data_IF_470850077335
#
_entry.id   IF_470850077335
#
_cell.length_a   1.000
_cell.length_b   1.000
_cell.length_c   1.000
_cell.angle_alpha   90.00
_cell.angle_beta   90.00
_cell.angle_gamma   90.00
#
_symmetry.space_group_name_H-M   'P 1'
#
loop_
_entity.id
_entity.type
_entity.pdbx_description
1 polymer ?
#
# COMPACT_ATOMS: atom_id res chain seq x y z
N UNK A 1 -40.98 9.03 -12.20
CA UNK A 1 -41.84 8.68 -11.72
C UNK A 1 -41.09 6.65 -11.06
N UNK A 2 -40.12 6.34 -12.20
CA UNK A 2 -39.60 4.98 -11.84
C UNK A 2 -38.25 5.11 -11.25
N UNK A 3 -37.41 6.46 -11.18
CA UNK A 3 -36.23 6.63 -10.03
C UNK A 3 -36.10 6.80 -9.40
N UNK A 4 -37.42 7.21 -8.89
CA UNK A 4 -37.94 7.54 -7.16
C UNK A 4 -38.13 6.26 -6.35
N UNK A 5 -38.44 5.54 -7.00
CA UNK A 5 -38.59 3.76 -6.39
C UNK A 5 -37.26 2.94 -5.77
N UNK A 6 -36.70 3.36 -7.38
CA UNK A 6 -34.98 2.32 -7.29
C UNK A 6 -34.42 2.93 -5.88
N UNK A 7 -34.38 4.25 -5.75
CA UNK A 7 -33.40 4.96 -4.57
C UNK A 7 -33.90 4.44 -3.10
N UNK A 8 -35.40 4.33 -3.09
CA UNK A 8 -35.96 3.77 -1.59
C UNK A 8 -35.77 2.01 -1.13
N UNK A 9 -35.42 1.35 -2.55
CA UNK A 9 -35.76 0.20 -2.47
C UNK A 9 -33.82 -0.22 -2.08
N UNK A 10 -33.23 0.76 -2.38
CA UNK A 10 -31.90 0.63 -2.26
C UNK A 10 -31.36 1.02 -0.54
N UNK A 11 -31.86 2.47 -0.54
CA UNK A 11 -31.45 2.44 1.44
C UNK A 11 -32.09 1.35 2.18
N UNK A 12 -33.37 0.95 2.13
CA UNK A 12 -34.15 0.02 2.58
C UNK A 12 -33.43 -1.47 2.69
N UNK A 13 -32.38 -1.75 1.91
CA UNK A 13 -31.71 -2.91 1.72
C UNK A 13 -30.36 -2.40 2.52
N UNK A 14 -29.79 -1.30 2.79
CA UNK A 14 -28.74 -1.10 3.22
C UNK A 14 -28.84 -1.02 4.86
N UNK A 15 -29.96 -0.08 4.99
CA UNK A 15 -30.65 -0.30 6.72
C UNK A 15 -30.83 -1.79 7.22
N UNK A 16 -30.81 -2.68 6.60
CA UNK A 16 -30.95 -4.49 7.18
C UNK A 16 -30.01 -4.81 6.84
N UNK A 17 -29.33 -4.50 6.49
CA UNK A 17 -27.56 -5.37 6.16
C UNK A 17 -27.22 -4.83 7.46
N UNK A 18 -27.23 -3.02 7.78
CA UNK A 18 -26.29 -2.42 8.86
C UNK A 18 -26.78 -3.21 9.74
N UNK A 19 -28.38 -3.23 10.21
CA UNK A 19 -29.10 -3.73 11.52
C UNK A 19 -28.76 -5.02 11.72
N UNK A 20 -28.64 -6.24 10.51
CA UNK A 20 -28.30 -7.35 11.02
C UNK A 20 -27.02 -7.47 11.10
N UNK A 21 -26.14 -6.66 10.77
CA UNK A 21 -24.20 -6.77 11.72
C UNK A 21 -24.38 -6.55 12.71
N UNK A 22 -25.03 -5.29 12.62
CA UNK A 22 -24.65 -5.00 14.16
C UNK A 22 -25.34 -5.64 15.64
N UNK A 23 -26.25 -6.58 15.05
CA UNK A 23 -27.31 -7.42 15.62
C UNK A 23 -26.22 -9.20 16.19
N UNK A 24 -25.45 -9.32 15.12
CA UNK A 24 -24.54 -10.40 15.08
C UNK A 24 -23.27 -10.02 15.92
N UNK A 25 -22.85 -8.84 15.60
CA UNK A 25 -21.91 -8.27 16.94
C UNK A 25 -21.92 -8.47 18.22
N UNK A 26 -23.19 -8.10 18.49
CA UNK A 26 -23.84 -7.94 19.80
C UNK A 26 -24.14 -9.40 20.29
N UNK A 27 -24.62 -10.38 19.70
CA UNK A 27 -24.41 -12.05 19.59
C UNK A 27 -22.86 -12.16 19.65
N UNK A 28 -22.14 -12.32 19.16
CA UNK A 28 -21.11 -12.39 19.67
C UNK A 28 -20.24 -12.19 20.51
N UNK A 29 -20.26 -10.51 21.12
CA UNK A 29 -19.76 -10.02 21.93
C UNK A 29 -20.40 -10.62 23.54
N UNK A 30 -21.94 -10.82 23.86
CA UNK A 30 -22.59 -11.64 24.79
C UNK A 30 -22.22 -13.39 24.98
N UNK A 31 -21.75 -13.88 24.22
CA UNK A 31 -21.35 -15.15 23.82
C UNK A 31 -19.73 -15.41 24.43
N UNK A 32 -19.49 -14.31 24.04
CA UNK A 32 -17.13 -14.15 24.86
C UNK A 32 -17.70 -13.80 26.34
N UNK A 33 -18.89 -12.94 26.80
CA UNK A 33 -19.23 -12.23 27.87
C UNK A 33 -19.51 -14.03 29.00
N UNK A 34 -20.37 -14.23 27.95
CA UNK A 34 -20.68 -15.80 29.18
C UNK A 34 -19.75 -16.63 29.19
N UNK A 35 -19.03 -17.19 28.26
CA UNK A 35 -17.91 -18.09 28.24
C UNK A 35 -16.58 -17.26 29.43
N UNK A 36 -16.77 -15.93 29.74
CA UNK A 36 -15.75 -15.57 30.74
C UNK A 36 -16.28 -15.90 32.01
N UNK A 37 -17.78 -15.30 31.95
CA UNK A 37 -17.95 -15.87 33.26
C UNK A 37 -18.35 -17.23 34.12
N UNK A 38 -18.47 -17.97 33.51
CA UNK A 38 -17.66 -19.38 33.12
C UNK A 38 -16.57 -19.61 34.14
N UNK A 39 -15.75 -19.30 33.14
CA UNK A 39 -13.97 -19.57 33.41
C UNK A 39 -14.22 -18.76 34.90
N UNK A 40 -14.79 -17.57 34.82
CA UNK A 40 -13.98 -16.91 36.22
C UNK A 40 -15.22 -17.63 37.52
N UNK A 41 -16.16 -18.20 36.87
CA UNK A 41 -16.87 -19.48 38.15
C UNK A 41 -15.88 -20.66 38.25
N UNK A 42 -14.96 -21.07 37.63
CA UNK A 42 -14.06 -22.19 37.37
C UNK A 42 -13.02 -21.86 38.31
N UNK A 43 -12.26 -20.76 38.17
CA UNK A 43 -11.65 -20.19 38.75
C UNK A 43 -11.37 -19.58 40.61
N UNK A 44 -13.23 -19.33 40.58
CA UNK A 44 -13.09 -19.37 42.01
C UNK A 44 -13.51 -20.70 42.65
N UNK A 45 -14.12 -21.76 42.48
CA UNK A 45 -13.84 -23.01 43.02
C UNK A 45 -12.79 -23.32 43.30
N UNK A 46 -11.86 -23.47 42.53
CA UNK A 46 -10.32 -24.02 42.88
C UNK A 46 -9.23 -23.49 43.97
N UNK A 47 -10.04 -22.05 44.36
CA UNK A 47 -9.08 -21.07 45.41
C UNK A 47 -9.88 -21.46 46.54
N UNK A 48 -9.97 -22.62 46.91
CA UNK A 48 -10.75 -22.24 48.25
C UNK A 48 -9.85 -24.16 48.93
N UNK A 49 -8.87 -24.27 48.26
CA UNK A 49 -7.93 -25.61 48.61
C UNK A 49 -6.20 -25.28 48.67
N UNK A 50 -5.72 -24.10 49.01
CA UNK A 50 -4.72 -23.90 49.06
C UNK A 50 -4.37 -22.39 50.30
N UNK A 51 -4.01 -22.62 51.29
CA UNK A 51 -3.97 -21.43 52.22
C UNK A 51 -3.32 -22.22 53.49
N UNK A 52 -1.79 -21.96 53.31
CA UNK A 52 -0.81 -22.22 54.70
C UNK A 52 0.59 -21.93 54.11
N UNK A 53 1.15 -20.37 53.57
CA UNK A 53 2.36 -20.25 53.94
C UNK A 53 3.14 -18.47 53.54
N UNK A 54 3.66 -18.19 53.94
CA UNK A 54 4.32 -16.87 53.71
C UNK A 54 3.68 -16.01 53.16
N UNK A 55 3.73 -14.64 53.82
CA UNK A 55 3.52 -13.17 53.86
C UNK A 55 3.93 -12.05 52.57
N UNK A 56 3.50 -11.43 52.08
CA UNK A 56 4.49 -10.10 51.56
C UNK A 56 4.34 -10.50 49.90
N UNK A 57 3.11 -9.99 49.36
CA UNK A 57 3.76 -9.22 48.12
C UNK A 57 2.14 -9.10 47.34
N UNK A 58 1.37 -8.44 47.35
CA UNK A 58 0.52 -7.75 46.72
C UNK A 58 0.09 -6.86 46.53
N UNK A 59 0.37 -5.45 45.99
CA UNK A 59 -1.18 -3.97 45.78
C UNK A 59 -0.49 -4.09 44.42
N UNK A 60 -1.57 -4.17 43.48
CA UNK A 60 -1.60 -4.34 41.94
C UNK A 60 -2.71 -4.82 41.67
N UNK A 61 -4.07 -4.44 41.41
CA UNK A 61 -4.49 -4.28 39.83
C UNK A 61 -6.28 -3.83 40.76
N UNK A 62 -6.51 -3.23 39.58
CA UNK A 62 -8.22 -2.71 39.80
C UNK A 62 -8.36 -1.17 39.67
N UNK A 63 -7.98 -0.72 38.37
CA UNK A 63 -8.81 0.93 38.32
C UNK A 63 -8.67 0.97 36.86
N UNK A 64 -9.34 0.43 35.41
CA UNK A 64 -10.09 0.91 34.36
C UNK A 64 -11.20 0.49 33.65
N UNK A 65 -11.99 0.95 33.88
CA UNK A 65 -13.30 0.95 32.69
C UNK A 65 -13.81 2.43 33.00
N UNK A 66 -13.66 2.73 31.27
CA UNK A 66 -14.91 3.75 30.81
C UNK A 66 -15.20 5.11 31.04
N UNK A 67 -15.31 6.18 30.43
CA UNK A 67 -16.31 6.95 29.46
C UNK A 67 -15.30 7.98 28.93
N UNK A 68 -15.49 7.90 27.68
CA UNK A 68 -15.70 8.81 27.02
C UNK A 68 -16.61 9.52 25.96
N UNK A 69 -18.01 10.55 26.61
CA UNK A 69 -18.65 10.85 25.49
C UNK A 69 -19.52 12.14 26.51
N UNK A 70 -19.39 13.71 26.55
CA UNK A 70 -20.24 14.29 26.60
C UNK A 70 -19.57 15.87 26.19
N UNK A 71 -19.78 16.14 25.21
CA UNK A 71 -19.98 17.81 24.62
C UNK A 71 -20.63 17.74 23.48
N UNK A 72 -22.06 17.95 23.42
CA UNK A 72 -22.53 18.83 22.37
C UNK A 72 -24.20 19.78 23.16
N UNK A 73 -23.92 20.87 23.32
CA UNK A 73 -25.08 21.65 23.73
C UNK A 73 -25.44 21.97 22.51
N UNK A 74 -27.26 21.80 22.80
CA UNK A 74 -28.14 22.98 22.20
C UNK A 74 -29.15 23.33 22.72
N UNK A 75 -30.23 24.89 22.14
CA UNK A 75 -30.84 25.68 22.79
C UNK A 75 -32.65 25.00 22.26
N UNK A 76 -33.31 25.68 23.25
CA UNK A 76 -34.33 26.40 22.29
C UNK A 76 -36.08 25.36 23.28
N UNK A 77 -36.41 26.98 23.40
CA UNK A 77 -38.08 27.37 24.06
C UNK A 77 -38.81 26.30 24.60
N UNK A 78 -39.81 26.54 25.76
CA UNK A 78 -40.71 27.64 25.43
C UNK A 78 -41.53 28.17 26.64
N UNK A 79 -42.06 29.33 26.79
CA UNK A 79 -42.84 29.77 27.27
C UNK A 79 -44.13 29.44 28.01
N UNK A 80 -44.70 29.58 29.54
CA UNK A 80 -45.99 30.02 29.78
C UNK A 80 -46.26 30.47 31.11
N UNK A 81 -46.49 31.70 31.71
CA UNK A 81 -47.73 32.22 32.70
C UNK A 81 -47.04 31.67 34.13
N UNK A 82 -46.74 33.10 35.16
CA UNK A 82 -46.66 33.96 36.10
C UNK A 82 -47.69 33.17 37.61
N UNK A 83 -47.23 32.75 38.26
CA UNK A 83 -47.77 32.63 39.91
C UNK A 83 -46.41 32.36 40.89
N UNK A 84 -46.40 33.01 42.17
CA UNK A 84 -46.27 32.49 43.26
C UNK A 84 -44.28 32.43 43.40
N UNK A 85 -43.55 33.96 43.47
CA UNK A 85 -43.23 34.17 44.57
C UNK A 85 -42.22 32.69 46.02
N UNK A 86 -41.23 33.40 45.47
CA UNK A 86 -40.16 33.62 46.73
C UNK A 86 -40.25 31.76 47.26
N UNK A 87 -39.25 30.86 46.57
CA UNK A 87 -38.27 30.03 48.06
C UNK A 87 -37.55 29.60 47.20
N UNK A 88 -37.11 29.42 45.93
CA UNK A 88 -36.16 29.20 44.90
C UNK A 88 -35.09 29.50 44.95
N UNK A 89 -34.53 31.14 45.17
CA UNK A 89 -33.83 31.80 44.48
C UNK A 89 -31.99 31.57 46.12
N UNK A 90 -32.60 30.62 47.04
CA UNK A 90 -31.33 30.68 48.02
C UNK A 90 -30.65 28.79 47.62
N UNK A 91 -31.70 27.97 47.30
CA UNK A 91 -31.19 26.38 46.85
C UNK A 91 -30.54 26.75 45.76
N UNK A 92 -30.66 27.40 44.90
CA UNK A 92 -29.80 27.77 43.35
C UNK A 92 -27.99 27.91 43.31
N UNK A 93 -27.74 28.75 44.55
CA UNK A 93 -26.46 29.48 45.01
C UNK A 93 -25.60 28.73 45.48
N UNK A 94 -26.45 27.48 45.99
CA UNK A 94 -25.30 26.54 47.46
C UNK A 94 -24.87 25.58 46.23
N UNK A 95 -26.28 24.79 45.60
CA UNK A 95 -26.07 23.97 44.48
C UNK A 95 -24.79 24.11 43.56
N UNK A 96 -24.74 25.49 42.69
CA UNK A 96 -23.61 25.87 41.82
C UNK A 96 -22.61 26.00 42.68
N UNK A 97 -22.14 26.53 43.77
CA UNK A 97 -21.18 26.47 44.72
C UNK A 97 -20.50 25.35 44.64
N UNK A 98 -21.49 24.03 44.71
CA UNK A 98 -21.09 22.87 45.15
C UNK A 98 -20.01 21.85 44.37
N UNK A 99 -21.38 22.71 43.09
CA UNK A 99 -20.53 22.08 42.22
C UNK A 99 -19.26 22.19 41.21
N UNK A 100 -19.35 23.75 41.56
CA UNK A 100 -18.12 24.41 41.08
C UNK A 100 -16.74 24.13 41.86
N UNK A 101 -16.88 24.03 43.12
CA UNK A 101 -15.86 23.19 43.93
C UNK A 101 -15.59 21.96 43.89
N UNK A 102 -16.85 21.00 43.75
CA UNK A 102 -16.46 19.36 43.11
C UNK A 102 -15.60 19.60 41.88
N UNK A 103 -15.69 20.31 40.47
CA UNK A 103 -15.31 20.29 39.66
C UNK A 103 -13.76 20.99 39.54
N UNK A 104 -13.39 22.13 40.86
CA UNK A 104 -12.04 22.50 40.91
C UNK A 104 -12.07 21.10 41.56
N UNK A 105 -12.38 20.32 42.65
CA UNK A 105 -11.43 19.98 43.68
C UNK A 105 -11.18 18.52 42.10
N UNK A 106 -12.28 17.85 41.36
CA UNK A 106 -12.16 16.70 39.98
C UNK A 106 -10.96 17.41 38.87
N UNK A 107 -10.54 18.66 39.18
CA UNK A 107 -10.09 18.85 38.27
C UNK A 107 -8.44 18.83 39.14
N UNK A 108 -8.13 19.26 40.11
CA UNK A 108 -7.13 18.88 40.91
C UNK A 108 -6.54 17.67 41.19
N UNK A 109 -7.49 16.53 40.86
CA UNK A 109 -7.44 15.42 41.06
C UNK A 109 -6.78 14.06 39.68
N UNK A 110 -7.60 15.79 38.64
CA UNK A 110 -7.62 14.60 37.12
C UNK A 110 -6.59 15.29 36.96
N UNK A 111 -5.16 16.54 37.38
CA UNK A 111 -4.35 17.03 36.74
C UNK A 111 -3.56 15.16 37.08
N UNK A 112 -3.85 14.61 36.08
CA UNK A 112 -2.65 13.12 36.16
C UNK A 112 -1.38 13.78 35.71
N UNK A 113 -0.36 14.24 36.59
CA UNK A 113 1.19 14.02 36.76
C UNK A 113 1.41 12.49 36.06
N UNK A 114 1.44 12.42 34.70
CA UNK A 114 1.89 11.63 33.65
C UNK A 114 3.63 11.65 34.26
N UNK A 115 4.03 11.13 35.76
CA UNK A 115 5.42 10.62 36.16
C UNK A 115 5.98 9.84 35.31
N UNK A 116 6.64 10.47 34.66
CA UNK A 116 7.33 9.04 33.19
C UNK A 116 7.86 8.34 34.13
N UNK A 117 7.69 7.07 33.61
CA UNK A 117 8.26 5.79 34.17
C UNK A 117 9.94 5.41 33.64
N UNK A 118 10.41 4.86 34.04
CA UNK A 118 11.95 4.36 33.04
C UNK A 118 11.13 3.42 32.28
N UNK A 119 11.27 3.42 31.15
CA UNK A 119 10.86 2.30 29.74
C UNK A 119 11.34 3.06 29.02
N UNK A 120 11.59 1.88 28.33
CA UNK A 120 12.80 1.68 26.80
C UNK A 120 11.61 0.75 26.11
N UNK A 121 11.89 0.97 24.68
CA UNK A 121 11.23 0.31 23.65
C UNK A 121 12.24 -0.13 22.57
N UNK A 122 12.81 -1.44 22.62
CA UNK A 122 14.15 -1.73 21.93
C UNK A 122 13.46 -2.82 21.45
N UNK A 123 14.11 -3.17 19.97
CA UNK A 123 13.79 -4.18 18.77
C UNK A 123 14.00 -5.51 20.17
N UNK A 124 13.58 -6.95 20.13
CA UNK A 124 13.48 -7.86 20.60
C UNK A 124 14.49 -8.84 20.11
N UNK A 125 14.59 -8.77 18.00
CA UNK A 125 15.35 -9.38 17.45
C UNK A 125 15.54 -8.54 16.47
N UNK A 126 16.36 -8.79 15.64
CA UNK A 126 16.90 -8.32 14.32
C UNK A 126 17.94 -9.14 13.59
N UNK A 127 17.69 -9.06 12.19
CA UNK A 127 18.11 -9.98 11.29
C UNK A 127 19.68 -9.13 11.03
N UNK A 128 21.07 -9.25 11.10
CA UNK A 128 22.18 -8.64 10.66
C UNK A 128 22.62 -9.74 9.68
N UNK A 129 23.20 -8.77 8.41
CA UNK A 129 24.30 -9.34 7.52
C UNK A 129 25.45 -8.96 7.85
N UNK A 130 26.41 -10.06 8.04
CA UNK A 130 28.15 -9.93 8.44
C UNK A 130 28.17 -9.27 6.97
N UNK A 131 29.50 -8.41 7.53
CA UNK A 131 30.20 -7.20 6.85
C UNK A 131 29.40 -5.98 6.33
N UNK A 132 28.11 -6.39 6.18
CA UNK A 132 27.52 -4.70 6.47
C UNK A 132 26.88 -3.87 7.85
N UNK A 133 25.93 -3.74 8.03
CA UNK A 133 25.66 -2.84 9.09
C UNK A 133 24.24 -3.05 9.49
N UNK A 134 23.81 -2.59 10.96
CA UNK A 134 22.80 -2.88 11.47
C UNK A 134 22.43 -1.57 11.97
N UNK A 135 20.99 -1.21 12.26
CA UNK A 135 20.53 -0.13 12.99
C UNK A 135 19.46 -0.29 13.75
N UNK A 136 19.54 -0.63 15.08
CA UNK A 136 18.73 -0.74 16.41
C UNK A 136 17.73 0.29 16.84
N UNK A 137 16.93 0.18 16.16
CA UNK A 137 15.98 0.87 16.88
C UNK A 137 15.59 1.10 18.15
N UNK A 138 15.56 2.15 18.67
CA UNK A 138 15.33 2.63 20.53
C UNK A 138 15.25 3.68 21.03
N UNK A 139 13.73 3.37 21.40
CA UNK A 139 13.12 4.79 22.29
C UNK A 139 13.21 4.79 23.68
N UNK A 140 13.08 5.46 24.51
CA UNK A 140 13.26 5.43 25.55
C UNK A 140 12.58 7.08 26.91
N UNK A 141 12.05 6.64 27.95
CA UNK A 141 11.66 7.39 28.73
C UNK A 141 12.06 7.24 30.16
N UNK A 142 11.87 8.71 31.12
CA UNK A 142 12.80 8.64 32.31
C UNK A 142 12.22 9.58 32.90
N UNK A 143 12.54 9.61 34.78
CA UNK A 143 11.91 10.22 35.48
C UNK A 143 12.07 12.08 35.75
N UNK A 144 13.43 12.14 34.78
CA UNK A 144 14.02 13.59 35.46
C UNK A 144 13.45 14.72 34.55
N UNK A 145 12.39 14.42 33.75
CA UNK A 145 11.71 15.44 32.84
C UNK A 145 12.61 15.74 31.75
N UNK A 146 12.16 16.77 31.18
CA UNK A 146 12.36 16.98 29.79
C UNK A 146 14.09 17.69 29.79
N UNK A 147 15.13 16.81 29.98
CA UNK A 147 16.47 17.06 29.70
C UNK A 147 17.38 17.16 28.65
N UNK A 148 17.78 18.15 28.07
CA UNK A 148 18.66 17.79 26.88
C UNK A 148 19.83 16.91 26.56
N UNK A 149 20.46 16.36 25.56
CA UNK A 149 20.74 15.13 25.21
C UNK A 149 22.63 15.63 26.52
N UNK A 150 22.80 17.01 26.63
CA UNK A 150 24.52 17.35 27.41
C UNK A 150 23.87 16.88 28.86
N UNK A 151 22.91 16.46 29.35
CA UNK A 151 22.41 15.58 30.53
C UNK A 151 22.10 14.54 30.87
N UNK A 152 22.09 13.97 29.71
CA UNK A 152 22.29 12.52 29.50
C UNK A 152 23.34 11.98 28.64
N UNK A 153 23.59 10.07 29.42
CA UNK A 153 24.75 9.75 28.96
C UNK A 153 24.05 8.64 27.94
N UNK A 154 24.28 7.95 27.03
CA UNK A 154 23.33 6.70 26.22
C UNK A 154 24.50 5.45 26.55
N UNK A 155 24.85 4.51 26.93
CA UNK A 155 25.49 3.18 27.20
C UNK A 155 24.96 2.24 26.27
N UNK A 156 25.42 1.69 25.33
CA UNK A 156 25.01 0.29 24.96
C UNK A 156 26.13 -1.04 25.63
N UNK A 157 25.86 -1.62 26.47
CA UNK A 157 26.31 -2.83 26.68
C UNK A 157 25.58 -4.21 26.79
N UNK A 158 26.54 -5.56 26.77
CA UNK A 158 25.94 -6.94 27.20
C UNK A 158 25.29 -7.09 28.28
N UNK A 159 24.27 -7.99 27.76
CA UNK A 159 23.03 -8.37 28.77
C UNK A 159 24.32 -8.42 30.04
N UNK A 160 24.71 -9.86 29.99
CA UNK A 160 25.58 -10.31 31.07
C UNK A 160 26.87 -9.31 31.88
N UNK A 161 26.95 -8.20 31.50
CA UNK A 161 28.60 -7.61 32.18
C UNK A 161 27.85 -5.78 31.75
N UNK A 162 26.97 -5.37 32.81
CA UNK A 162 27.06 -3.03 32.56
C UNK A 162 28.09 -2.79 32.19
N UNK A 163 29.57 -3.36 33.17
CA UNK A 163 30.51 -2.86 32.41
C UNK A 163 31.33 -3.16 30.64
N UNK A 164 31.06 -3.98 30.12
CA UNK A 164 30.96 -4.58 28.84
C UNK A 164 30.06 -3.37 27.82
N UNK A 165 31.19 -2.59 27.60
CA UNK A 165 30.01 -1.75 26.80
C UNK A 165 30.49 -1.80 25.24
N UNK A 166 29.33 -1.67 24.62
CA UNK A 166 29.66 -1.91 22.82
C UNK A 166 29.73 -0.75 22.57
N UNK A 167 28.61 0.06 23.14
CA UNK A 167 28.94 1.87 22.99
C UNK A 167 29.27 2.87 24.14
N UNK A 168 29.92 3.80 24.17
CA UNK A 168 29.76 4.93 25.29
C UNK A 168 30.35 6.23 24.44
N UNK A 169 30.34 7.14 24.94
CA UNK A 169 30.46 8.23 24.56
C UNK A 169 31.97 8.98 24.33
N UNK A 170 32.89 8.23 25.42
CA UNK A 170 34.23 7.60 25.69
C UNK A 170 34.64 6.56 24.82
N UNK A 171 35.53 6.58 23.97
CA UNK A 171 36.10 5.39 23.35
C UNK A 171 36.72 4.27 24.08
N UNK A 172 37.25 5.06 25.17
CA UNK A 172 38.25 4.21 26.13
C UNK A 172 37.59 3.24 26.83
N UNK A 173 36.45 3.36 27.26
CA UNK A 173 35.54 2.17 27.70
C UNK A 173 34.55 1.30 26.85
N UNK A 174 34.61 1.20 25.52
CA UNK A 174 34.17 0.61 24.67
C UNK A 174 35.07 -0.67 24.70
N UNK A 175 34.49 -1.79 24.62
CA UNK A 175 34.75 -3.45 24.08
C UNK A 175 35.54 -3.25 22.88
N UNK A 176 37.15 -3.70 22.84
CA UNK A 176 37.86 -3.60 21.67
C UNK A 176 37.27 -4.09 20.77
N UNK A 177 36.43 -5.08 20.40
CA UNK A 177 36.07 -5.89 19.29
C UNK A 177 34.94 -4.97 18.50
N UNK A 178 34.34 -3.64 19.28
CA UNK A 178 33.28 -3.18 19.35
C UNK A 178 33.83 -1.37 18.71
N UNK A 179 35.09 -1.33 18.88
CA UNK A 179 35.64 0.14 19.37
C UNK A 179 35.63 0.55 17.70
N UNK A 180 35.11 1.68 17.46
CA UNK A 180 35.50 2.57 16.04
C UNK A 180 33.82 1.86 15.27
N UNK A 181 33.16 1.02 15.53
CA UNK A 181 31.87 -0.26 14.37
C UNK A 181 30.89 0.56 15.09
N UNK A 182 30.72 1.69 16.54
CA UNK A 182 29.21 1.49 16.77
C UNK A 182 29.51 3.41 17.47
N UNK A 183 28.22 3.64 17.23
CA UNK A 183 27.29 5.05 16.73
C UNK A 183 26.27 5.08 17.64
N UNK A 184 26.12 5.95 18.07
CA UNK A 184 24.34 6.72 18.28
C UNK A 184 24.09 7.79 17.58
N UNK A 185 22.94 7.29 16.87
CA UNK A 185 22.20 7.78 15.51
C UNK A 185 21.25 8.77 15.84
N UNK A 186 20.56 8.51 17.26
CA UNK A 186 19.96 9.07 17.81
C UNK A 186 20.15 10.28 18.90
N UNK A 187 19.26 11.05 18.72
CA UNK A 187 19.19 12.06 19.72
C UNK A 187 18.65 11.82 21.42
N UNK A 188 19.58 11.92 22.34
CA UNK A 188 18.92 11.37 23.79
C UNK A 188 17.68 12.33 24.56
N UNK A 189 18.24 13.97 24.09
CA UNK A 189 17.23 14.67 24.64
C UNK A 189 15.99 14.53 23.79
N UNK A 190 15.31 13.82 22.40
CA UNK A 190 14.44 13.42 21.89
C UNK A 190 14.09 11.94 22.31
N UNK A 191 14.95 11.39 23.35
CA UNK A 191 14.19 10.25 23.78
C UNK A 191 14.93 8.90 22.70
N UNK A 192 15.84 9.14 21.67
CA UNK A 192 15.85 8.58 21.11
C UNK A 192 17.37 7.55 20.99
N UNK A 193 17.37 6.73 21.50
CA UNK A 193 18.35 5.63 21.82
C UNK A 193 19.07 4.65 20.31
N UNK A 194 18.66 5.11 19.77
CA UNK A 194 19.31 4.39 18.51
C UNK A 194 20.53 3.70 17.95
N UNK A 195 20.65 2.80 18.29
CA UNK A 195 22.20 1.88 17.91
C UNK A 195 22.51 1.76 16.62
N UNK A 196 23.45 2.11 16.03
CA UNK A 196 24.03 1.85 14.57
C UNK A 196 25.43 0.98 14.68
N UNK A 197 25.76 -0.31 14.61
CA UNK A 197 27.06 -0.91 14.32
C UNK A 197 27.08 -1.27 13.42
N UNK A 198 28.52 -0.57 12.51
CA UNK A 198 29.03 -1.09 11.00
C UNK A 198 30.17 -2.59 11.28
N UNK A 199 30.42 -2.59 9.92
CA UNK A 199 30.85 -3.38 9.96
C UNK A 199 30.93 -5.18 10.64
N UNK A 200 29.66 -5.63 10.71
CA UNK A 200 29.06 -6.54 11.38
C UNK A 200 29.98 -7.90 11.44
N UNK A 201 30.15 -8.61 12.74
CA UNK A 201 31.05 -9.46 12.36
C UNK A 201 30.59 -10.76 12.81
N UNK A 202 30.55 -12.07 12.55
CA UNK A 202 29.47 -13.11 12.61
C UNK A 202 29.61 -13.63 14.51
N UNK A 203 30.22 -12.60 15.10
CA UNK A 203 30.10 -13.11 16.62
C UNK A 203 29.40 -12.31 17.58
N UNK A 204 28.63 -10.73 17.19
CA UNK A 204 28.59 -9.66 17.19
C UNK A 204 26.77 -10.11 18.00
N UNK A 205 26.17 -11.39 18.36
CA UNK A 205 24.95 -11.55 18.64
C UNK A 205 24.20 -11.16 19.77
N UNK A 206 24.77 -10.42 20.82
CA UNK A 206 24.20 -9.79 22.00
C UNK A 206 23.94 -11.17 22.78
N UNK A 207 23.59 -10.75 23.69
CA UNK A 207 22.04 -9.92 23.87
C UNK A 207 22.60 -8.00 24.12
N UNK A 208 22.23 -6.94 23.80
CA UNK A 208 22.53 -5.99 23.90
C UNK A 208 21.26 -4.91 24.18
N UNK A 209 21.84 -4.16 25.90
CA UNK A 209 20.98 -3.51 26.41
C UNK A 209 21.40 -2.21 26.70
N UNK A 210 20.35 -1.38 26.43
CA UNK A 210 20.53 0.17 26.71
C UNK A 210 20.89 0.41 28.62
N UNK A 211 21.31 1.68 28.49
CA UNK A 211 21.09 2.34 29.78
C UNK A 211 21.47 3.92 29.66
N UNK A 212 20.66 4.61 30.61
CA UNK A 212 20.79 5.88 30.73
C UNK A 212 21.39 5.78 32.01
N UNK A 213 21.99 7.34 32.40
CA UNK A 213 22.49 7.95 33.16
C UNK A 213 22.16 9.44 33.19
N UNK A 214 21.72 10.35 33.98
CA UNK A 214 21.30 11.56 34.42
C UNK A 214 22.71 12.21 34.72
N UNK A 215 23.11 13.55 34.21
CA UNK A 215 24.65 13.53 34.48
C UNK A 215 24.15 14.80 35.29
N UNK A 216 24.60 15.10 36.19
CA UNK A 216 24.44 16.13 37.01
C UNK A 216 25.63 17.09 36.91
N UNK A 217 26.85 16.70 36.74
CA UNK A 217 28.21 17.67 36.37
C UNK A 217 28.70 17.26 35.22
N UNK A 218 29.30 17.91 34.58
CA UNK A 218 30.52 17.98 33.36
C UNK A 218 31.27 17.06 33.77
N UNK A 219 31.74 16.69 34.70
CA UNK A 219 32.70 15.79 35.10
C UNK A 219 32.04 14.20 34.53
N UNK A 220 32.83 13.14 34.24
CA UNK A 220 33.00 11.50 34.20
C UNK A 220 32.46 10.96 35.78
N UNK A 221 32.03 11.80 36.29
CA UNK A 221 31.74 11.38 37.78
C UNK A 221 30.51 10.07 37.92
N UNK A 222 31.02 8.85 38.32
CA UNK A 222 29.43 7.98 38.52
C UNK A 222 28.42 8.84 38.92
N UNK A 223 26.97 8.44 38.28
CA UNK A 223 25.94 8.97 39.08
C UNK A 223 24.95 7.94 39.61
N UNK A 224 24.30 8.07 40.31
CA UNK A 224 23.56 7.53 41.00
C UNK A 224 22.07 7.40 40.26
N UNK A 225 21.83 8.16 39.62
CA UNK A 225 20.20 8.68 38.37
C UNK A 225 20.71 7.69 37.42
N UNK A 226 20.84 6.20 37.08
CA UNK A 226 20.83 5.86 36.19
C UNK A 226 20.09 4.33 36.12
N UNK A 227 19.80 4.15 35.18
CA UNK A 227 18.70 2.97 34.09
C UNK A 227 19.23 2.12 34.04
N UNK A 228 19.39 0.83 34.01
CA UNK A 228 19.45 -0.39 32.66
C UNK A 228 18.56 -1.06 32.35
N UNK A 229 18.16 -0.89 31.50
CA UNK A 229 16.98 -1.99 31.06
C UNK A 229 16.35 -3.24 30.07
N UNK A 230 17.64 -3.85 31.57
CA UNK A 230 17.96 -5.11 31.30
C UNK A 230 16.95 -6.26 30.99
N UNK A 231 15.50 -5.88 30.82
CA UNK A 231 14.81 -6.34 29.87
C UNK A 231 14.38 -6.70 28.63
N UNK A 232 14.99 -5.42 28.00
CA UNK A 232 14.57 -4.57 26.91
C UNK A 232 16.03 -4.42 26.09
N UNK A 233 16.46 -5.87 25.92
CA UNK A 233 17.83 -6.09 25.24
C UNK A 233 17.22 -6.22 23.87
N UNK A 234 18.21 -5.99 22.77
CA UNK A 234 18.45 -6.52 21.19
C UNK A 234 18.88 -7.96 21.07
N UNK A 235 18.77 -8.79 20.60
CA UNK A 235 19.75 -10.20 20.11
C UNK A 235 19.72 -9.84 18.20
N UNK A 236 20.90 -9.93 18.08
CA UNK A 236 21.12 -9.87 16.53
C UNK A 236 21.30 -10.91 16.05
N UNK A 237 20.50 -11.77 15.04
CA UNK A 237 20.53 -12.74 14.16
C UNK A 237 21.72 -12.76 13.15
N UNK A 238 22.80 -13.35 13.12
CA UNK A 238 23.89 -13.58 12.09
C UNK A 238 23.85 -13.82 10.81
N UNK A 239 23.39 -13.16 9.60
CA UNK A 239 22.91 -13.69 8.15
C UNK A 239 24.49 -13.53 7.29
N UNK A 240 24.81 -15.08 7.62
CA UNK A 240 25.92 -14.91 6.54
C UNK A 240 25.90 -14.43 4.75
N UNK A 241 24.79 -14.80 4.06
CA UNK A 241 24.32 -14.75 3.42
C UNK A 241 23.50 -13.44 3.03
N UNK A 242 23.20 -12.53 1.79
CA UNK A 242 22.62 -11.37 1.79
C UNK A 242 21.45 -12.18 1.28
N UNK A 243 20.26 -11.78 1.69
CA UNK A 243 19.30 -11.82 1.69
C UNK A 243 18.87 -11.77 0.10
N UNK A 244 18.23 -12.65 -0.89
CA UNK A 244 17.80 -12.86 -2.27
C UNK A 244 16.88 -12.02 -2.70
N UNK A 245 16.74 -10.71 -3.40
CA UNK A 245 15.74 -9.83 -3.91
C UNK A 245 14.57 -10.33 -4.27
N UNK A 246 13.68 -9.96 -3.93
CA UNK A 246 12.31 -10.04 -4.64
C UNK A 246 11.86 -9.60 -5.81
N UNK A 247 11.70 -10.03 -7.04
CA UNK A 247 11.27 -9.67 -8.11
C UNK A 247 9.56 -10.03 -8.46
N UNK A 248 8.56 -8.53 -8.70
CA UNK A 248 7.48 -8.94 -8.96
C UNK A 248 7.14 -8.18 -10.30
N UNK A 249 6.55 -8.91 -11.30
CA UNK A 249 6.55 -8.85 -12.75
C UNK A 249 5.24 -9.58 -12.96
N UNK A 250 4.95 -8.80 -14.57
CA UNK A 250 3.86 -9.03 -14.97
C UNK A 250 3.93 -11.00 -15.83
N UNK A 251 3.89 -11.72 -15.83
CA UNK A 251 3.41 -13.10 -16.47
C UNK A 251 4.32 -13.13 -17.90
N UNK A 252 4.01 -12.54 -18.65
CA UNK A 252 4.38 -11.91 -20.03
C UNK A 252 4.06 -10.41 -20.30
N UNK A 253 5.18 -10.31 -20.93
CA UNK A 253 5.29 -8.96 -22.01
C UNK A 253 4.57 -8.74 -23.59
N UNK A 254 4.23 -7.58 -23.95
CA UNK A 254 3.77 -7.40 -25.46
C UNK A 254 4.87 -6.72 -25.88
N UNK A 255 4.85 -7.14 -26.95
CA UNK A 255 5.74 -6.33 -28.28
C UNK A 255 5.73 -5.07 -28.51
N UNK A 256 6.52 -4.24 -28.03
CA UNK A 256 5.81 -2.54 -28.53
C UNK A 256 5.44 -2.04 -27.50
N UNK A 257 5.17 -2.30 -26.46
CA UNK A 257 4.39 -2.01 -25.11
C UNK A 257 5.07 -1.99 -24.11
N UNK A 258 5.11 -1.07 -22.58
CA UNK A 258 5.78 -0.73 -21.77
C UNK A 258 5.96 -2.32 -20.77
N UNK A 259 6.72 -2.61 -20.27
CA UNK A 259 6.90 -3.65 -19.35
C UNK A 259 7.53 -2.82 -18.10
N UNK A 260 6.81 -3.47 -17.04
CA UNK A 260 7.47 -3.01 -15.65
C UNK A 260 7.46 -3.96 -14.53
N UNK A 261 9.02 -3.96 -13.85
CA UNK A 261 9.44 -4.90 -13.04
C UNK A 261 9.85 -4.19 -11.43
N UNK A 262 9.59 -4.94 -10.22
CA UNK A 262 9.72 -4.04 -9.82
C UNK A 262 10.67 -5.48 -8.64
N UNK A 263 11.93 -4.54 -8.16
CA UNK A 263 13.30 -5.92 -7.42
C UNK A 263 12.64 -4.98 -5.83
N UNK A 264 12.72 -6.02 -5.03
CA UNK A 264 13.13 -5.15 -3.59
C UNK A 264 13.62 -5.80 -3.18
N UNK A 265 13.91 -5.61 -2.00
CA UNK A 265 15.27 -6.04 -0.83
C UNK A 265 15.55 -5.22 0.20
N UNK A 266 14.96 -6.10 1.56
CA UNK A 266 15.31 -5.86 2.81
C UNK A 266 16.59 -5.88 3.31
N UNK A 267 17.05 -4.74 4.27
CA UNK A 267 17.78 -4.33 5.35
C UNK A 267 17.59 -3.64 6.09
N UNK A 268 19.12 -3.73 6.79
CA UNK A 268 18.77 -2.87 8.44
C UNK A 268 19.37 -2.00 8.15
N UNK A 269 20.56 -1.39 7.45
CA UNK A 269 20.98 -0.10 7.14
C UNK A 269 20.53 0.74 6.67
N UNK A 270 20.21 2.18 7.00
CA UNK A 270 19.78 2.82 6.39
C UNK A 270 20.42 4.23 5.77
N UNK A 271 21.92 4.24 6.58
CA UNK A 271 22.70 4.85 5.93
C UNK A 271 23.80 4.23 4.65
N UNK A 272 23.99 2.74 4.84
CA UNK A 272 24.20 2.66 3.74
C UNK A 272 23.51 1.41 2.94
N UNK A 273 22.50 2.50 2.19
CA UNK A 273 21.63 1.41 1.07
C UNK A 273 22.04 0.67 0.32
N UNK A 274 21.75 -0.99 0.28
CA UNK A 274 21.93 -1.68 -1.11
C UNK A 274 21.93 -1.41 -2.32
N UNK A 275 22.47 -1.12 -3.15
CA UNK A 275 22.95 -0.77 -4.79
C UNK A 275 21.87 -1.64 -5.28
N UNK A 276 20.84 -1.89 -5.57
CA UNK A 276 20.25 -2.54 -7.24
C UNK A 276 20.69 -2.30 -8.45
N UNK A 277 21.20 -3.24 -9.15
CA UNK A 277 21.39 -2.98 -10.47
C UNK A 277 20.86 -3.84 -11.58
N UNK A 278 20.53 -3.70 -12.97
CA UNK A 278 19.68 -4.73 -13.55
C UNK A 278 21.05 -4.83 -14.79
N UNK A 279 20.88 -6.32 -15.27
CA UNK A 279 21.46 -6.37 -16.67
C UNK A 279 20.80 -6.01 -17.56
N UNK A 280 20.56 -4.90 -17.62
CA UNK A 280 20.17 -3.64 -18.85
C UNK A 280 21.02 -2.64 -18.80
N UNK A 281 20.75 -2.02 -20.06
CA UNK A 281 21.54 -0.56 -20.12
C UNK A 281 20.25 0.25 -20.35
N UNK A 282 19.52 0.37 -19.34
CA UNK A 282 18.47 1.28 -18.91
C UNK A 282 18.41 2.27 -18.07
N UNK A 283 17.86 3.43 -18.57
CA UNK A 283 18.07 4.85 -17.57
C UNK A 283 16.73 5.51 -16.65
N UNK A 284 15.94 4.56 -16.79
CA UNK A 284 14.11 4.35 -16.44
C UNK A 284 14.38 3.36 -14.53
N UNK A 285 15.11 3.81 -14.22
CA UNK A 285 15.64 3.34 -12.61
C UNK A 285 15.03 3.76 -12.00
N UNK A 286 14.38 3.93 -11.10
CA UNK A 286 13.37 4.60 -9.57
C UNK A 286 13.76 3.52 -8.48
N UNK A 287 14.25 4.23 -7.54
CA UNK A 287 14.78 3.63 -6.23
C UNK A 287 13.84 4.45 -5.22
N UNK A 288 12.92 3.14 -4.49
CA UNK A 288 12.56 3.81 -2.90
C UNK A 288 12.62 3.39 -1.86
N UNK A 289 13.14 3.46 -0.91
CA UNK A 289 13.38 3.48 0.21
C UNK A 289 12.18 3.18 1.00
N UNK A 290 11.83 2.16 2.23
CA UNK A 290 10.83 2.76 3.24
C UNK A 290 11.29 1.90 4.45
N UNK A 291 10.73 2.59 5.52
CA UNK A 291 10.85 1.78 7.05
C UNK A 291 10.29 0.94 6.89
N UNK A 292 9.84 -0.43 7.06
CA UNK A 292 9.22 -1.68 7.23
C UNK A 292 8.63 -1.46 8.89
N UNK A 293 9.33 -0.77 9.50
CA UNK A 293 9.45 -0.71 11.23
C UNK A 293 10.35 -2.03 11.86
N UNK A 294 10.46 -1.73 13.18
CA UNK A 294 11.52 -2.86 13.76
C UNK A 294 12.95 -3.10 13.32
N UNK A 295 13.28 -1.84 12.32
CA UNK A 295 14.52 -1.54 12.22
C UNK A 295 15.06 -2.28 10.89
N UNK A 296 13.48 -3.21 10.56
CA UNK A 296 14.19 -3.32 8.50
C UNK A 296 12.98 -2.13 7.88
N UNK A 297 14.25 -2.13 6.80
CA UNK A 297 13.95 -1.02 5.50
C UNK A 297 13.91 -1.68 4.11
N UNK A 298 13.07 -1.38 3.23
CA UNK A 298 12.77 -2.08 2.24
C UNK A 298 13.98 -1.08 1.33
N UNK A 299 14.20 -1.04 0.42
CA UNK A 299 14.85 -0.94 -0.84
C UNK A 299 14.07 -1.44 -2.20
N UNK A 300 13.84 -0.44 -3.21
CA UNK A 300 13.00 -1.00 -4.21
C UNK A 300 13.27 -0.17 -5.39
N UNK A 301 13.38 -1.06 -6.66
CA UNK A 301 14.19 -0.68 -7.70
C UNK A 301 13.22 -1.25 -8.71
N UNK A 302 12.49 0.17 -9.68
CA UNK A 302 11.24 -0.45 -10.81
C UNK A 302 12.12 0.45 -11.58
N UNK A 303 12.00 -1.08 -12.71
CA UNK A 303 12.77 -0.93 -13.97
C UNK A 303 11.74 -1.21 -15.13
N UNK A 304 11.46 0.02 -16.01
CA UNK A 304 10.33 0.14 -17.20
C UNK A 304 11.15 -0.16 -18.32
N UNK A 305 11.21 -0.80 -18.95
CA UNK A 305 11.41 -0.85 -20.52
C UNK A 305 10.61 -1.42 -21.55
N UNK A 306 10.45 -1.02 -23.17
CA UNK A 306 9.49 -1.64 -24.12
C UNK A 306 10.42 -2.74 -24.69
N UNK A 307 9.71 -4.34 -24.69
CA UNK A 307 10.39 -5.47 -24.96
C UNK A 307 10.36 -5.49 -26.55
N UNK A 308 11.21 -5.63 -27.67
CA UNK A 308 11.25 -6.56 -29.13
C UNK A 308 11.21 -7.66 -29.06
N UNK A 309 10.42 -8.42 -30.12
CA UNK A 309 10.58 -10.05 -30.44
C UNK A 309 12.10 -10.46 -29.95
N UNK A 310 13.04 -9.78 -30.31
CA UNK A 310 14.40 -9.96 -30.31
C UNK A 310 14.79 -10.44 -28.71
N UNK A 311 14.07 -9.85 -27.65
CA UNK A 311 14.74 -9.80 -25.83
C UNK A 311 13.57 -10.89 -25.56
N UNK A 312 12.88 -11.81 -26.23
CA UNK A 312 12.02 -13.04 -25.83
C UNK A 312 12.85 -14.32 -25.58
N UNK A 313 12.50 -14.72 -24.52
CA UNK A 313 13.72 -15.69 -23.84
C UNK A 313 14.99 -15.04 -23.03
N UNK A 314 14.72 -14.02 -23.12
CA UNK A 314 16.22 -13.38 -22.59
C UNK A 314 15.87 -12.97 -20.85
N UNK A 315 17.01 -13.28 -20.55
CA UNK A 315 17.32 -13.66 -19.11
C UNK A 315 17.84 -11.93 -18.58
N UNK A 316 17.11 -11.70 -17.18
CA UNK A 316 17.26 -10.58 -16.45
C UNK A 316 17.01 -10.49 -15.35
N UNK A 317 18.64 -9.95 -15.21
CA UNK A 317 19.11 -10.31 -13.41
C UNK A 317 19.03 -8.91 -13.07
N UNK A 318 18.45 -8.65 -11.63
CA UNK A 318 18.50 -8.00 -10.74
C UNK A 318 19.46 -8.10 -9.66
N UNK A 319 20.94 -7.40 -9.27
CA UNK A 319 21.90 -7.41 -8.48
C UNK A 319 21.56 -6.56 -7.04
N UNK A 320 21.35 -6.90 -6.19
CA UNK A 320 21.67 -6.30 -4.30
C UNK A 320 23.18 -6.68 -4.27
N UNK A 321 23.77 -5.50 -4.10
CA UNK A 321 25.06 -4.91 -3.52
C UNK A 321 24.68 -4.70 -2.08
N UNK A 322 25.13 -5.03 -0.89
CA UNK A 322 24.85 -4.60 -0.09
C UNK A 322 26.56 -3.94 0.60
N UNK A 323 26.18 -3.13 1.32
CA UNK A 323 27.34 -2.26 2.37
C UNK A 323 28.76 -3.44 2.49
N UNK A 324 29.66 -3.76 2.76
CA UNK A 324 30.75 -4.68 2.97
C UNK A 324 31.10 -5.47 1.56
N UNK A 325 30.19 -5.23 0.33
CA UNK A 325 30.81 -5.86 -0.67
C UNK A 325 29.73 -6.87 -1.12
N UNK A 326 28.91 -8.06 -0.12
CA UNK A 326 27.91 -9.03 -1.03
C UNK A 326 26.91 -8.56 -1.80
N UNK A 327 26.95 -9.43 -2.61
CA UNK A 327 25.78 -9.36 -3.64
C UNK A 327 25.03 -10.94 -3.85
N UNK A 328 23.72 -10.35 -3.64
CA UNK A 328 23.02 -11.12 -4.14
C UNK A 328 21.89 -10.95 -5.50
N UNK A 329 22.25 -11.99 -6.18
CA UNK A 329 21.15 -11.46 -7.61
C UNK A 329 20.48 -12.58 -7.59
N UNK A 330 19.19 -12.08 -8.60
CA UNK A 330 17.72 -12.50 -8.67
C UNK A 330 17.14 -12.56 -10.49
N UNK A 331 17.12 -13.61 -10.58
CA UNK A 331 16.93 -14.04 -12.14
C UNK A 331 15.48 -14.36 -12.80
N UNK A 332 15.17 -13.90 -13.72
CA UNK A 332 14.28 -14.27 -14.54
C UNK A 332 14.02 -14.16 -15.80
N UNK A 333 13.31 -14.87 -16.60
CA UNK A 333 13.35 -15.40 -18.10
C UNK A 333 11.83 -14.38 -18.18
N UNK A 334 12.33 -13.48 -19.62
CA UNK A 334 11.17 -12.62 -20.03
C UNK A 334 10.56 -13.42 -21.24
N UNK A 335 9.66 -13.37 -21.10
CA UNK A 335 8.32 -13.65 -22.19
C UNK A 335 7.54 -12.77 -23.02
N UNK A 336 7.78 -12.90 -24.15
CA UNK A 336 7.41 -11.44 -25.04
C UNK A 336 6.35 -11.75 -25.78
N UNK A 337 4.94 -11.46 -26.27
CA UNK A 337 4.40 -11.66 -26.38
C UNK A 337 4.06 -10.84 -27.92
N UNK A 338 4.26 -11.83 -29.05
CA UNK A 338 4.32 -11.03 -30.34
C UNK A 338 2.95 -10.06 -30.64
N UNK A 339 2.96 -9.29 -31.55
CA UNK A 339 1.88 -8.47 -32.16
C UNK A 339 1.98 -8.60 -33.61
N UNK A 340 1.11 -9.55 -34.04
CA UNK A 340 1.07 -9.59 -35.50
C UNK A 340 0.53 -8.49 -36.15
N UNK A 341 1.57 -8.03 -36.89
CA UNK A 341 1.28 -6.76 -37.75
C UNK A 341 0.62 -7.43 -39.61
N UNK A 342 -0.57 -7.03 -39.29
CA UNK A 342 -1.66 -7.25 -41.03
C UNK A 342 -1.33 -6.45 -41.38
N UNK A 343 -1.08 -4.99 -40.80
CA UNK A 343 -0.89 -3.60 -42.18
C UNK A 343 -0.84 -4.18 -43.14
N UNK A 344 0.58 -5.02 -43.62
CA UNK A 344 0.62 -5.50 -44.96
C UNK A 344 -0.04 -6.21 -45.95
N UNK A 345 -0.99 -7.08 -45.10
CA UNK A 345 -1.92 -7.95 -45.25
C UNK A 345 -3.18 -7.01 -45.60
N UNK A 346 -3.69 -6.59 -44.79
CA UNK A 346 -4.96 -5.66 -44.73
C UNK A 346 -4.78 -4.88 -45.87
N UNK A 347 -3.76 -3.49 -45.99
CA UNK A 347 -3.49 -3.15 -46.89
C UNK A 347 -3.67 -3.18 -48.53
N UNK A 348 -2.71 -4.08 -48.81
CA UNK A 348 -3.16 -4.69 -50.43
C UNK A 348 -4.61 -5.40 -50.51
N UNK A 349 -5.44 -6.09 -49.36
CA UNK A 349 -6.34 -6.86 -49.40
C UNK A 349 -7.79 -5.07 -49.52
N UNK A 350 -7.60 -4.57 -49.10
CA UNK A 350 -8.17 -3.51 -49.22
C UNK A 350 -8.75 -2.75 -50.19
N UNK A 351 -7.11 -2.61 -50.84
CA UNK A 351 -7.04 -1.66 -51.69
C UNK A 351 -7.35 -2.78 -53.57
N UNK A 352 -7.69 -3.51 -52.89
CA UNK A 352 -7.80 -5.12 -54.20
C UNK A 352 -9.42 -4.71 -54.17
N UNK A 353 -9.87 -5.15 -52.57
CA UNK A 353 -11.40 -4.57 -52.88
C UNK A 353 -12.46 -3.55 -53.36
N UNK A 354 -11.38 -2.43 -52.82
CA UNK A 354 -11.70 -0.62 -53.26
C UNK A 354 -11.92 -0.96 -55.16
N UNK A 355 -11.01 -1.40 -55.48
CA UNK A 355 -10.45 -0.87 -57.08
C UNK A 355 -11.61 -2.05 -57.67
N UNK A 356 -11.83 -3.34 -57.12
CA UNK A 356 -12.78 -4.26 -57.97
C UNK A 356 -14.09 -3.41 -57.94
N UNK A 357 -14.39 -2.87 -56.63
CA UNK A 357 -15.62 -2.52 -56.51
C UNK A 357 -15.67 -1.11 -57.64
N UNK A 358 -14.46 -0.75 -57.80
CA UNK A 358 -14.75 0.76 -58.42
C UNK A 358 -14.86 0.74 -60.01
N UNK A 359 -13.74 -0.55 -60.36
CA UNK A 359 -14.51 -1.12 -61.79
C UNK A 359 -15.43 -1.44 -61.84
N UNK A 360 -16.33 -2.22 -60.77
CA UNK A 360 -17.52 -2.65 -61.54
C UNK A 360 -18.46 -1.88 -61.26
N UNK A 361 -18.77 -0.37 -60.36
CA UNK A 361 -19.31 0.58 -60.57
C UNK A 361 -19.03 1.31 -61.77
N UNK A 362 -18.17 1.49 -62.03
CA UNK A 362 -18.29 2.37 -63.70
C UNK A 362 -18.50 1.08 -64.46
N UNK A 363 -18.25 -0.10 -64.69
CA UNK A 363 -19.10 -0.54 -65.50
C UNK A 363 -20.65 -0.71 -65.63
N UNK A 364 -21.43 -0.35 -64.09
CA UNK A 364 -22.88 -0.37 -64.25
C UNK A 364 -23.21 0.82 -64.61
N UNK A 365 -22.44 2.18 -64.33
CA UNK A 365 -23.02 3.27 -65.05
C UNK A 365 -22.68 3.26 -66.06
N UNK A 366 -21.84 2.90 -67.06
CA UNK A 366 -21.25 2.63 -68.74
C UNK A 366 -22.53 1.55 -69.07
N UNK A 367 -22.93 0.79 -69.05
CA UNK A 367 -23.89 -0.19 -69.10
C UNK A 367 -25.21 0.71 -69.22
N UNK A 368 -25.60 1.24 -68.15
CA UNK A 368 -26.62 2.38 -67.74
C UNK A 368 -27.12 3.24 -68.57
N UNK A 369 -25.60 3.94 -69.07
CA UNK A 369 -25.36 5.12 -70.23
C UNK A 369 -25.82 4.37 -71.80
N UNK A 370 -25.01 3.04 -71.59
CA UNK A 370 -25.26 2.73 -73.27
C UNK A 370 -26.92 2.52 -73.14
N UNK A 371 -27.28 1.83 -72.50
CA UNK A 371 -28.50 1.70 -72.29
C UNK A 371 -29.36 2.59 -72.76
N UNK A 372 -29.36 3.57 -71.72
CA UNK A 372 -30.23 5.05 -72.36
C UNK A 372 -30.12 5.28 -73.78
N UNK A 373 -28.72 5.37 -73.99
CA UNK A 373 -28.80 6.09 -75.73
C UNK A 373 -29.20 5.11 -77.15
N UNK A 374 -29.01 3.48 -76.04
CA UNK A 374 -30.05 2.39 -77.44
C UNK A 374 -31.54 3.12 -77.34
N UNK A 375 -31.59 3.40 -75.88
CA UNK A 375 -33.34 3.53 -76.15
C UNK A 375 -33.78 5.27 -76.65
N UNK A 376 -33.02 6.11 -76.76
CA UNK A 376 -32.80 7.18 -77.11
C UNK A 376 -32.64 6.98 -78.93
N UNK A 377 -32.05 5.96 -79.18
CA UNK A 377 -31.66 5.50 -80.85
C UNK A 377 -33.25 4.98 -81.24
N UNK A 378 -33.82 4.35 -80.30
CA UNK A 378 -34.84 3.19 -80.75
C UNK A 378 -36.29 3.96 -81.08
N UNK A 379 -36.29 5.32 -80.58
CA UNK A 379 -37.12 5.94 -80.18
C UNK A 379 -37.30 7.26 -81.35
N UNK A 380 -36.01 7.38 -82.14
CA UNK A 380 -35.56 7.89 -83.04
C UNK A 380 -35.83 7.35 -84.06
N UNK A 381 -35.42 5.68 -84.32
CA UNK A 381 -35.85 4.86 -85.77
C UNK A 381 -37.10 4.36 -85.34
N UNK A 382 -38.31 4.59 -84.69
CA UNK A 382 -39.36 4.63 -84.45
C UNK A 382 -40.65 5.28 -85.14
N UNK A 383 -39.77 6.95 -85.28
CA UNK A 383 -40.13 7.80 -85.68
C UNK A 383 -39.85 7.80 -87.22
N UNK A 384 -38.92 7.20 -87.62
CA UNK A 384 -38.16 7.10 -89.32
C UNK A 384 -39.63 6.19 -89.64
N UNK A 385 -39.50 4.87 -89.07
CA UNK A 385 -40.33 3.82 -89.98
C UNK A 385 -41.77 4.13 -89.62
N UNK A 386 -42.03 5.07 -88.86
CA UNK A 386 -44.07 5.78 -88.86
C UNK A 386 -43.89 6.54 -90.10
N UNK A 387 -42.71 6.82 -90.65
CA UNK A 387 -42.63 8.19 -92.05
C UNK A 387 -42.55 7.18 -93.28
N UNK A 388 -41.60 5.98 -93.10
CA UNK A 388 -41.56 5.27 -94.37
C UNK A 388 -42.89 4.63 -94.45
N UNK A 389 -43.63 3.66 -93.19
CA UNK A 389 -45.02 3.02 -93.61
C UNK A 389 -45.99 3.80 -93.97
N UNK A 390 -45.69 5.14 -94.39
CA UNK A 390 -46.90 5.90 -94.91
C UNK A 390 -46.59 6.10 -96.82
N UNK A 391 -45.09 6.00 -97.11
CA UNK A 391 -44.79 5.82 -98.25
C UNK A 391 -44.61 4.67 -99.08
N UNK A 392 -44.75 3.45 -98.39
CA UNK A 392 -44.91 2.17 -98.77
C UNK A 392 -46.46 1.94 -99.20
N UNK A 393 -47.39 2.03 -98.88
CA UNK A 393 -48.42 1.98 -99.44
C UNK A 393 -49.41 2.40 -100.72
N UNK A 394 -48.20 2.87 -101.76
CA UNK A 394 -48.56 3.66 -102.89
C UNK A 394 -47.90 2.76 -103.98
N UNK A 395 -47.23 1.88 -104.23
CA UNK A 395 -46.67 1.63 -104.90
C UNK A 395 -46.78 0.46 -104.87
N UNK A 396 -47.20 -0.71 -104.82
CA UNK A 396 -46.97 -1.82 -105.70
C UNK A 396 -48.45 -2.37 -105.89
N UNK A 397 -49.31 -1.88 -106.98
CA UNK A 397 -50.58 -2.17 -107.76
C UNK A 397 -49.98 -2.88 -108.70
N UNK A 398 -50.04 -3.90 -110.01
CA UNK A 398 -49.36 -4.45 -111.04
C UNK A 398 -48.51 -5.21 -111.15
N UNK A 399 -49.30 -6.64 -110.55
CA UNK A 399 -49.37 -7.27 -112.37
C UNK A 399 -48.40 -7.50 -112.52
N UNK A 400 -47.73 -9.33 -112.63
CA UNK A 400 -48.34 -10.76 -113.23
C UNK A 400 -47.73 -12.06 -113.17
N UNK A 401 -47.61 -12.71 -113.55
CA UNK A 401 -47.21 -14.14 -112.96
C UNK A 401 -46.44 -15.07 -113.87
N UNK A 402 -45.78 -15.88 -113.50
CA UNK A 402 -44.90 -17.18 -113.98
C UNK A 402 -43.67 -16.98 -113.98
N UNK A 403 -42.78 -18.15 -113.51
CA UNK A 403 -42.94 -19.41 -113.57
C UNK A 403 -41.66 -20.53 -112.92
N UNK A 404 -41.98 -21.72 -112.63
CA UNK A 404 -41.27 -22.90 -112.41
C UNK A 404 -39.47 -22.73 -112.33
N UNK A 405 -38.97 -23.35 -111.55
CA UNK A 405 -38.38 -24.59 -111.51
C UNK A 405 -37.90 -25.32 -110.29
N UNK A 406 -38.11 -26.29 -109.40
CA UNK A 406 -36.64 -27.23 -109.45
C UNK A 406 -35.60 -26.55 -108.61
N UNK A 407 -34.80 -27.65 -107.45
CA UNK A 407 -35.23 -29.06 -106.86
C UNK A 407 -34.01 -28.86 -106.21
N UNK A 408 -33.89 -30.14 -105.24
CA UNK A 408 -32.67 -30.69 -104.21
C UNK A 408 -31.74 -29.96 -103.39
N UNK A 409 -31.35 -30.68 -102.51
CA UNK A 409 -31.38 -31.71 -101.70
C UNK A 409 -31.02 -31.57 -100.42
#
# INVERSE_FOLDING_TARGET
>A
MQAHIHIKATEQSRFVLITHDATQQIKSLLQSRNAIEETRQGILKEGSSANHHQTRLAHHYSQERVLSECCVSDQSGSSFISLNQTSQHQRRMGKQKIMMEFCLLFAAICSSVSSAEWKATVVKSIDALVTSCVVVPCSFSHTGGNLPTSRLRGIWHEKDGTKRNIFHEDPTLIKESFKGRTKLVGELGQKNCTLQITEVKDHDNGPFCFRVELVRTENNDPTKDKFSFVEDCVELNMLTEPPKPAVIKPKTATQGEPYTVTCSVTHTCPSNVPKLTWNLDTTNIIVHHKDIKQGNWETQSILTFIPEEKDDNREITCTAEFNGGLKSPETFTLHVKRVENYNHIIIPSVVGIGTTVAFVLVCIVMTKKYRKRIEELQSRDGSMWNRLSRMSRRIRSGAGPSRSDQRQE
#
